data_IF_617501271504
#
_entry.id   IF_617501271504
#
_cell.length_a   1.000
_cell.length_b   1.000
_cell.length_c   1.000
_cell.angle_alpha   90.00
_cell.angle_beta   90.00
_cell.angle_gamma   90.00
#
_symmetry.space_group_name_H-M   'P 1'
#
loop_
_entity.id
_entity.type
_entity.pdbx_description
1 polymer ?
#
# COMPACT_ATOMS: atom_id res chain seq x y z
N UNK A 1 -2.51 -19.81 -19.44
CA UNK A 1 -1.11 -19.33 -20.10
C UNK A 1 -0.96 -18.60 -18.30
N UNK A 2 0.68 -19.27 -18.04
CA UNK A 2 1.68 -18.91 -17.07
C UNK A 2 2.41 -17.35 -17.20
N UNK A 3 2.02 -16.15 -16.62
CA UNK A 3 2.76 -15.18 -16.66
C UNK A 3 4.69 -15.51 -16.39
N UNK A 4 5.01 -15.13 -17.76
CA UNK A 4 6.63 -15.07 -17.48
C UNK A 4 7.21 -13.45 -16.89
N UNK A 5 7.21 -14.61 -15.77
CA UNK A 5 7.84 -13.19 -14.47
C UNK A 5 9.12 -12.42 -14.97
N UNK A 6 9.49 -11.72 -15.12
CA UNK A 6 10.77 -11.08 -15.67
C UNK A 6 12.02 -11.19 -14.63
N UNK A 7 12.20 -11.62 -13.51
CA UNK A 7 12.69 -11.96 -12.38
C UNK A 7 13.89 -13.58 -12.33
N UNK A 8 13.55 -13.93 -13.20
CA UNK A 8 13.83 -16.00 -13.44
C UNK A 8 14.93 -15.80 -14.49
N UNK A 9 14.95 -14.50 -15.60
CA UNK A 9 16.04 -15.10 -16.75
C UNK A 9 17.39 -14.37 -16.39
N UNK A 10 18.37 -14.89 -17.30
CA UNK A 10 19.28 -14.13 -17.55
C UNK A 10 19.33 -12.67 -17.66
N UNK A 11 20.32 -11.93 -17.27
CA UNK A 11 20.97 -10.31 -17.75
C UNK A 11 20.67 -10.17 -18.98
N UNK A 12 20.85 -10.95 -20.22
CA UNK A 12 21.47 -10.65 -21.22
C UNK A 12 19.80 -11.31 -22.01
N UNK A 13 18.93 -11.79 -21.30
CA UNK A 13 17.69 -12.41 -22.08
C UNK A 13 16.72 -11.05 -22.51
N UNK A 14 15.89 -11.05 -23.55
CA UNK A 14 14.86 -10.30 -23.62
C UNK A 14 13.83 -10.68 -24.12
N UNK A 15 12.87 -10.21 -23.26
CA UNK A 15 10.98 -10.52 -23.67
C UNK A 15 10.70 -10.22 -25.06
N UNK A 16 10.53 -10.50 -26.06
CA UNK A 16 10.19 -10.54 -27.40
C UNK A 16 8.81 -10.99 -27.85
N UNK A 17 7.95 -9.48 -27.80
CA UNK A 17 6.55 -10.10 -27.82
C UNK A 17 5.99 -10.77 -29.36
N UNK A 18 5.11 -11.44 -29.47
CA UNK A 18 4.71 -12.14 -31.05
C UNK A 18 3.41 -12.11 -31.09
N UNK A 19 2.60 -11.91 -32.29
CA UNK A 19 1.15 -11.90 -32.00
C UNK A 19 0.54 -12.47 -31.09
N UNK A 20 0.99 -14.09 -30.92
CA UNK A 20 0.16 -15.02 -29.94
C UNK A 20 0.54 -15.32 -28.63
N UNK A 21 2.29 -15.25 -28.64
CA UNK A 21 3.07 -15.44 -27.97
C UNK A 21 4.15 -14.95 -27.00
N UNK A 22 4.79 -14.75 -26.02
CA UNK A 22 6.22 -14.54 -25.60
C UNK A 22 7.09 -15.25 -25.68
N UNK A 23 7.83 -14.58 -26.50
CA UNK A 23 8.96 -15.49 -26.67
C UNK A 23 10.29 -14.81 -26.04
N UNK A 24 11.31 -15.65 -25.36
CA UNK A 24 12.75 -14.78 -24.61
C UNK A 24 13.34 -15.21 -25.13
N UNK A 25 14.80 -14.73 -25.76
CA UNK A 25 15.59 -14.54 -26.67
C UNK A 25 17.37 -13.94 -25.81
N UNK A 26 17.79 -15.08 -25.44
CA UNK A 26 19.11 -14.99 -24.23
C UNK A 26 20.31 -14.86 -25.22
N UNK A 27 20.61 -13.14 -25.55
CA UNK A 27 22.09 -13.42 -25.76
C UNK A 27 22.03 -13.76 -27.62
N UNK A 28 23.04 -13.34 -28.28
CA UNK A 28 23.23 -13.30 -29.64
C UNK A 28 24.80 -14.08 -29.80
N UNK A 29 25.67 -15.04 -30.02
CA UNK A 29 26.78 -15.42 -30.22
C UNK A 29 26.84 -15.84 -31.46
N UNK A 30 28.51 -15.51 -31.61
CA UNK A 30 29.01 -15.74 -33.05
C UNK A 30 30.06 -16.83 -32.76
N UNK A 31 30.27 -17.68 -31.91
CA UNK A 31 30.61 -19.00 -31.37
C UNK A 31 29.40 -20.18 -31.37
N UNK A 32 29.66 -21.33 -31.91
CA UNK A 32 28.91 -22.38 -31.53
C UNK A 32 29.22 -23.43 -30.31
N UNK A 33 30.20 -23.41 -29.73
CA UNK A 33 30.75 -23.70 -28.53
C UNK A 33 30.41 -22.88 -26.73
N UNK A 34 30.03 -21.91 -26.58
CA UNK A 34 30.00 -20.71 -26.28
C UNK A 34 28.11 -21.01 -26.08
N UNK A 35 27.65 -21.23 -27.34
CA UNK A 35 26.08 -21.22 -27.55
C UNK A 35 25.74 -22.65 -26.61
N UNK A 36 26.17 -23.46 -27.10
CA UNK A 36 25.86 -24.96 -26.52
C UNK A 36 26.29 -25.01 -24.92
N UNK A 37 27.39 -24.20 -24.49
CA UNK A 37 26.98 -24.17 -22.64
C UNK A 37 25.86 -23.65 -22.03
N UNK A 38 25.96 -22.57 -22.41
CA UNK A 38 25.09 -21.29 -22.31
C UNK A 38 23.16 -22.05 -22.55
N UNK A 39 23.37 -22.89 -23.69
CA UNK A 39 22.16 -23.34 -24.10
C UNK A 39 21.78 -24.71 -22.90
N UNK A 40 22.64 -25.41 -22.42
CA UNK A 40 22.77 -26.75 -21.42
C UNK A 40 22.60 -25.93 -20.49
N UNK A 41 23.04 -24.43 -19.53
CA UNK A 41 22.64 -24.26 -18.34
C UNK A 41 21.21 -23.93 -18.49
N UNK A 42 20.78 -23.60 -19.84
CA UNK A 42 19.23 -22.83 -19.94
C UNK A 42 18.31 -23.59 -19.61
N UNK A 43 18.76 -25.25 -20.58
CA UNK A 43 17.60 -26.40 -20.46
C UNK A 43 17.60 -27.01 -18.93
N UNK A 44 18.55 -26.72 -18.29
CA UNK A 44 18.43 -27.24 -17.25
C UNK A 44 17.44 -26.35 -16.35
N UNK A 45 17.14 -25.57 -16.67
CA UNK A 45 16.59 -24.41 -15.69
C UNK A 45 14.70 -24.11 -16.30
N UNK A 46 14.86 -24.25 -17.83
CA UNK A 46 13.44 -24.39 -18.98
C UNK A 46 13.80 -25.08 -19.57
N UNK A 47 12.19 -26.34 -18.99
CA UNK A 47 12.32 -27.53 -20.26
C UNK A 47 12.19 -26.90 -21.66
N UNK A 48 11.16 -26.13 -21.97
CA UNK A 48 10.79 -25.50 -22.84
C UNK A 48 12.26 -24.89 -23.73
N UNK A 49 13.23 -24.16 -23.78
CA UNK A 49 14.20 -23.58 -23.87
C UNK A 49 14.79 -24.27 -25.47
N UNK A 50 14.93 -23.90 -26.59
CA UNK A 50 15.21 -24.53 -27.58
C UNK A 50 16.34 -23.22 -28.64
N UNK A 51 17.38 -24.08 -29.10
CA UNK A 51 17.84 -22.78 -30.13
C UNK A 51 17.29 -23.10 -31.48
N UNK A 52 17.28 -21.20 -31.50
CA UNK A 52 16.78 -20.98 -33.11
C UNK A 52 18.14 -20.34 -33.34
N UNK A 53 18.18 -20.66 -35.02
CA UNK A 53 19.73 -20.27 -36.23
C UNK A 53 18.24 -19.00 -36.35
N UNK A 54 19.04 -17.89 -36.32
CA UNK A 54 18.63 -16.53 -36.82
C UNK A 54 19.63 -15.98 -37.43
N UNK A 55 19.26 -15.33 -39.01
CA UNK A 55 20.15 -14.40 -39.32
C UNK A 55 20.57 -13.05 -38.22
N UNK A 56 21.48 -12.70 -38.17
CA UNK A 56 22.22 -11.62 -37.28
C UNK A 56 21.54 -10.51 -37.35
N UNK A 57 21.19 -10.32 -38.54
CA UNK A 57 20.35 -8.89 -38.85
C UNK A 57 19.08 -8.76 -38.90
N UNK A 58 18.37 -10.09 -38.57
CA UNK A 58 17.28 -10.12 -38.11
C UNK A 58 16.87 -9.99 -36.42
N UNK A 59 18.47 -10.44 -35.73
CA UNK A 59 18.38 -10.49 -34.38
C UNK A 59 18.20 -9.04 -34.21
N UNK A 60 18.93 -8.04 -34.65
CA UNK A 60 19.34 -7.15 -34.74
C UNK A 60 18.21 -5.95 -35.06
N UNK A 61 17.63 -6.21 -36.05
CA UNK A 61 16.30 -5.45 -36.33
C UNK A 61 15.49 -6.12 -35.27
N UNK A 62 15.14 -7.20 -34.60
CA UNK A 62 14.22 -7.60 -33.72
C UNK A 62 14.65 -6.81 -32.21
N UNK A 63 16.07 -6.25 -32.02
CA UNK A 63 16.31 -5.76 -31.12
C UNK A 63 15.94 -3.86 -31.26
N UNK A 64 15.96 -3.72 -32.69
CA UNK A 64 15.17 -2.49 -32.82
C UNK A 64 14.30 -2.10 -32.99
N UNK A 65 13.47 -3.15 -33.23
CA UNK A 65 11.46 -2.53 -32.79
C UNK A 65 11.39 -2.90 -31.62
N UNK A 66 12.27 -2.86 -30.35
CA UNK A 66 11.84 -2.62 -29.10
C UNK A 66 12.17 -1.41 -28.93
N UNK A 67 11.04 -0.62 -28.27
CA UNK A 67 10.88 0.33 -28.02
C UNK A 67 12.44 1.52 -27.54
N UNK A 68 12.75 2.25 -27.61
CA UNK A 68 14.15 2.51 -27.15
C UNK A 68 14.02 2.88 -25.74
N UNK A 69 14.59 2.16 -25.24
CA UNK A 69 13.93 2.95 -23.19
C UNK A 69 13.71 3.92 -23.44
N UNK A 70 13.14 4.53 -22.40
CA UNK A 70 12.84 6.03 -22.53
C UNK A 70 13.64 6.65 -21.83
N UNK A 71 14.87 7.95 -22.91
CA UNK A 71 14.71 9.15 -22.89
C UNK A 71 14.14 9.78 -23.89
N UNK A 72 13.40 10.59 -22.81
CA UNK A 72 12.34 11.23 -23.39
C UNK A 72 11.09 10.54 -23.16
N UNK A 73 10.16 10.22 -22.68
CA UNK A 73 8.99 10.37 -22.37
C UNK A 73 8.60 12.34 -21.67
N UNK A 74 8.60 12.67 -22.86
CA UNK A 74 7.62 13.78 -23.11
C UNK A 74 6.23 12.88 -22.68
N UNK A 75 5.68 14.12 -21.62
CA UNK A 75 4.26 14.82 -21.81
C UNK A 75 2.82 13.57 -21.42
N UNK A 76 3.23 12.70 -21.01
CA UNK A 76 2.46 11.81 -20.69
C UNK A 76 2.03 11.89 -19.54
N UNK A 77 0.44 12.26 -18.95
CA UNK A 77 0.18 12.33 -17.42
C UNK A 77 0.37 11.07 -16.58
N UNK A 78 1.21 11.11 -15.97
CA UNK A 78 2.15 10.19 -15.17
C UNK A 78 0.89 10.08 -13.92
N UNK A 79 0.20 9.09 -14.07
CA UNK A 79 -0.80 8.49 -13.27
C UNK A 79 -0.06 9.09 -11.74
N UNK A 80 -0.54 9.76 -11.15
CA UNK A 80 0.02 9.64 -9.37
C UNK A 80 -0.78 9.09 -8.76
N UNK A 81 -0.35 8.92 -7.13
CA UNK A 81 -1.46 8.22 -6.31
C UNK A 81 -0.64 8.93 -5.37
N UNK A 82 -1.24 8.68 -3.56
CA UNK A 82 -0.77 9.24 -2.55
C UNK A 82 -0.07 8.11 -1.82
N UNK A 83 1.05 8.62 -1.05
CA UNK A 83 2.03 7.51 -0.86
C UNK A 83 2.41 7.88 0.76
N UNK A 84 3.18 7.07 1.73
CA UNK A 84 3.50 7.34 2.93
C UNK A 84 4.80 7.26 3.14
N UNK A 85 5.66 8.76 3.21
CA UNK A 85 7.34 8.78 3.24
C UNK A 85 7.60 8.52 4.73
N UNK A 86 8.52 7.52 4.75
CA UNK A 86 9.00 7.59 6.50
C UNK A 86 9.92 8.34 7.01
N UNK A 87 11.14 7.95 5.60
CA UNK A 87 12.82 8.39 5.96
C UNK A 87 13.13 8.88 4.32
N UNK A 88 13.88 9.83 5.10
CA UNK A 88 14.70 9.91 3.75
C UNK A 88 16.40 10.18 4.18
N UNK A 89 17.45 10.03 3.52
CA UNK A 89 18.27 10.18 4.09
C UNK A 89 19.54 10.05 2.79
N UNK A 90 20.44 10.84 2.84
CA UNK A 90 21.85 10.50 2.09
C UNK A 90 22.64 9.14 2.25
N UNK A 91 22.19 8.53 2.77
CA UNK A 91 23.20 7.37 2.89
C UNK A 91 22.03 6.32 2.99
N UNK A 92 22.86 4.72 2.49
CA UNK A 92 22.11 3.34 2.20
C UNK A 92 21.19 2.93 3.86
N UNK A 93 19.94 2.88 3.54
CA UNK A 93 18.92 2.31 4.50
C UNK A 93 18.79 0.75 3.81
N UNK A 94 19.87 0.06 4.05
CA UNK A 94 19.92 -1.61 3.19
C UNK A 94 19.98 -2.42 4.46
N UNK A 95 20.09 -2.37 5.71
CA UNK A 95 19.91 -2.93 6.59
C UNK A 95 18.95 -2.74 7.77
N UNK A 96 17.68 -1.73 7.31
CA UNK A 96 16.64 -1.52 8.09
C UNK A 96 15.70 -2.12 7.76
N UNK A 97 14.80 -2.74 8.37
CA UNK A 97 13.67 -3.68 8.51
C UNK A 97 12.51 -2.78 8.45
N UNK A 98 11.27 -2.61 7.15
CA UNK A 98 10.54 -2.05 7.13
C UNK A 98 9.36 -2.78 6.76
N UNK A 99 8.48 -2.68 6.79
CA UNK A 99 7.12 -2.91 6.46
C UNK A 99 7.04 -3.31 4.79
N UNK A 100 6.46 -4.58 4.43
CA UNK A 100 6.10 -5.17 3.22
C UNK A 100 5.62 -4.53 2.20
N UNK A 101 4.57 -3.54 2.74
CA UNK A 101 4.40 -2.13 1.63
C UNK A 101 5.37 -1.40 1.26
N UNK A 102 6.49 -1.34 1.73
CA UNK A 102 7.43 0.01 1.60
C UNK A 102 8.48 -0.59 0.86
N UNK A 103 8.77 0.72 0.53
CA UNK A 103 9.78 0.32 -0.59
C UNK A 103 10.87 1.57 -0.37
N UNK A 104 12.24 1.06 -0.38
CA UNK A 104 13.23 1.72 -0.16
C UNK A 104 13.41 2.04 -2.05
N UNK A 105 13.73 3.29 -2.32
CA UNK A 105 13.56 4.07 -3.75
C UNK A 105 14.73 5.10 -3.80
N UNK A 106 15.56 5.61 -4.58
CA UNK A 106 16.77 6.65 -4.82
C UNK A 106 15.79 7.46 -5.30
N UNK A 107 15.98 8.62 -4.96
CA UNK A 107 15.33 10.18 -5.01
C UNK A 107 16.27 11.35 -5.41
N UNK A 108 16.71 11.63 -6.39
CA UNK A 108 17.96 13.03 -6.08
C UNK A 108 19.00 12.33 -5.01
N UNK A 109 19.90 11.37 -5.25
CA UNK A 109 20.58 11.00 -4.48
C UNK A 109 20.36 10.75 -2.85
N UNK A 110 19.09 10.81 -2.55
CA UNK A 110 18.43 10.33 -1.01
C UNK A 110 17.74 8.78 -0.76
N UNK A 111 18.29 8.07 -0.30
CA UNK A 111 17.69 6.69 0.20
C UNK A 111 16.46 7.33 0.48
N UNK A 112 14.97 7.14 -0.02
CA UNK A 112 14.29 7.27 0.70
C UNK A 112 13.34 6.02 1.19
N UNK A 113 12.33 6.01 2.17
CA UNK A 113 11.43 5.00 2.08
C UNK A 113 10.32 5.46 2.14
N UNK A 114 9.06 4.62 1.38
CA UNK A 114 7.92 5.10 0.78
C UNK A 114 7.22 3.82 0.98
N UNK A 115 5.77 4.16 1.46
CA UNK A 115 4.88 3.01 1.40
C UNK A 115 3.28 2.76 0.81
N UNK A 116 3.26 2.19 0.25
CA UNK A 116 1.95 2.10 -0.62
C UNK A 116 1.78 3.03 -1.57
N UNK A 117 0.64 2.70 -2.71
CA UNK A 117 0.48 3.82 -3.58
C UNK A 117 -1.39 3.58 -3.51
N UNK A 118 -1.70 4.95 -3.48
CA UNK A 118 -3.24 4.90 -2.65
C UNK A 118 -3.77 5.77 -3.71
N UNK A 119 -4.86 6.00 -4.27
CA UNK A 119 -5.60 6.90 -4.99
C UNK A 119 -6.11 8.23 -4.74
N UNK A 120 -6.47 7.73 -3.19
CA UNK A 120 -6.90 8.89 -2.26
C UNK A 120 -5.71 9.07 -1.12
N UNK A 121 -5.98 10.70 -0.94
CA UNK A 121 -4.99 10.85 0.55
C UNK A 121 -5.54 10.29 2.12
N UNK A 122 -7.11 9.87 1.68
CA UNK A 122 -7.73 9.50 3.38
C UNK A 122 -7.09 8.02 3.55
N UNK A 123 -7.21 7.07 2.42
CA UNK A 123 -6.47 5.93 2.68
C UNK A 123 -4.76 5.88 2.85
N UNK A 124 -3.98 7.16 2.01
CA UNK A 124 -2.70 6.99 3.10
C UNK A 124 -2.53 7.64 4.33
N UNK A 125 -3.57 8.58 4.49
CA UNK A 125 -3.36 9.05 6.18
C UNK A 125 -4.12 7.58 7.15
N UNK A 126 -5.10 7.15 6.74
CA UNK A 126 -4.96 6.10 7.40
C UNK A 126 -3.62 5.24 8.00
N UNK A 127 -3.35 5.10 7.19
CA UNK A 127 -2.01 4.06 7.04
C UNK A 127 -0.61 4.65 7.60
N UNK A 128 -1.05 6.28 6.98
CA UNK A 128 0.43 6.74 8.13
C UNK A 128 0.21 6.95 9.91
N UNK A 129 -1.32 7.15 10.13
CA UNK A 129 -1.66 6.84 11.42
C UNK A 129 -0.83 5.58 12.40
N UNK A 130 -1.02 4.42 11.29
CA UNK A 130 -0.63 3.14 12.02
C UNK A 130 1.10 3.30 12.44
N UNK A 131 1.83 4.17 11.28
CA UNK A 131 3.33 4.75 11.24
C UNK A 131 3.53 5.42 12.42
N UNK A 132 2.58 6.45 12.28
CA UNK A 132 3.32 7.76 12.96
C UNK A 132 3.79 7.41 13.99
N UNK A 133 3.43 6.32 15.35
CA UNK A 133 4.37 6.18 16.65
C UNK A 133 5.34 5.51 16.32
N UNK A 134 5.49 4.91 15.35
CA UNK A 134 7.19 4.45 15.06
C UNK A 134 7.84 5.29 14.16
N UNK A 135 7.71 6.22 13.24
CA UNK A 135 7.90 7.24 13.11
C UNK A 135 7.81 8.54 12.48
N UNK A 136 7.85 9.05 13.97
CA UNK A 136 7.63 10.75 14.35
C UNK A 136 7.72 11.84 13.13
N UNK A 137 8.91 11.46 11.88
CA UNK A 137 9.10 12.61 10.71
C UNK A 137 8.24 11.73 9.14
N UNK A 138 7.51 10.98 9.51
CA UNK A 138 6.23 10.42 8.49
C UNK A 138 5.88 11.53 7.74
N UNK A 139 4.99 11.36 6.71
CA UNK A 139 4.00 11.96 5.69
C UNK A 139 3.59 11.80 4.74
N UNK A 140 2.19 12.34 4.52
CA UNK A 140 1.76 11.55 3.33
C UNK A 140 1.97 12.72 2.19
N UNK A 141 2.67 12.13 0.91
CA UNK A 141 3.17 12.82 0.00
C UNK A 141 2.39 12.49 -1.59
N UNK A 142 2.13 12.88 -2.47
CA UNK A 142 1.76 12.68 -4.18
C UNK A 142 3.36 11.88 -4.52
N UNK A 143 3.52 10.85 -5.18
CA UNK A 143 4.17 9.53 -6.04
C UNK A 143 3.61 9.83 -7.25
N UNK A 144 4.42 9.29 -8.09
CA UNK A 144 4.20 8.25 -9.65
C UNK A 144 3.35 6.75 -8.94
N UNK A 145 2.74 6.16 -9.81
CA UNK A 145 2.73 4.76 -9.42
C UNK A 145 3.30 4.31 -10.13
N UNK A 146 4.33 4.81 -10.93
CA UNK A 146 5.26 3.60 -11.85
C UNK A 146 6.16 3.21 -10.51
N UNK A 147 6.83 3.78 -9.44
CA UNK A 147 7.22 3.80 -8.50
C UNK A 147 7.30 2.10 -8.09
N UNK A 148 5.70 1.69 -7.63
CA UNK A 148 5.05 0.90 -7.06
C UNK A 148 4.84 -0.47 -7.86
N UNK A 149 4.86 -0.14 -9.32
CA UNK A 149 4.09 -1.21 -10.38
C UNK A 149 5.38 -2.00 -10.35
N UNK A 150 6.43 -1.96 -10.09
CA UNK A 150 7.31 -3.11 -10.56
C UNK A 150 7.42 -4.85 -9.03
N UNK A 151 6.65 -3.89 -8.07
CA UNK A 151 6.67 -4.97 -6.84
C UNK A 151 5.03 -5.03 -6.06
N UNK A 152 4.11 -4.34 -7.07
CA UNK A 152 2.50 -4.32 -6.22
C UNK A 152 2.08 -3.78 -6.96
N UNK A 153 1.48 -4.35 -8.05
CA UNK A 153 -0.06 -4.49 -8.69
C UNK A 153 -1.06 -5.03 -7.97
N UNK A 154 -1.26 -4.34 -6.65
CA UNK A 154 -2.16 -5.00 -5.91
C UNK A 154 -3.30 -3.65 -7.12
N UNK A 155 -3.86 -4.45 -8.02
CA UNK A 155 -5.23 -3.81 -8.23
C UNK A 155 -5.96 -4.00 -7.10
N UNK A 156 -6.02 -2.94 -6.73
CA UNK A 156 -7.37 -3.01 -5.19
C UNK A 156 -7.93 -3.93 -4.87
N UNK A 157 -7.22 -4.49 -4.00
CA UNK A 157 -7.31 -5.62 -2.57
C UNK A 157 -8.47 -4.48 -2.25
N UNK A 158 -9.86 -4.77 -2.89
CA UNK A 158 -10.72 -4.17 -1.52
C UNK A 158 -9.97 -4.92 -0.26
N UNK A 159 -9.16 -4.14 0.68
CA UNK A 159 -8.56 -4.49 1.66
C UNK A 159 -9.82 -4.85 2.59
N UNK A 160 -10.42 -5.88 2.89
CA UNK A 160 -11.91 -5.68 3.28
C UNK A 160 -11.41 -5.35 4.89
N UNK A 161 -12.05 -3.61 5.01
CA UNK A 161 -11.30 -3.10 6.21
C UNK A 161 -11.83 -3.23 7.29
N UNK A 162 -12.62 -4.21 7.39
CA UNK A 162 -12.64 -5.52 8.26
C UNK A 162 -11.28 -6.00 9.39
N UNK A 163 -10.50 -6.42 8.18
CA UNK A 163 -9.28 -7.30 8.79
C UNK A 163 -8.46 -6.12 9.78
N UNK A 164 -8.04 -5.58 9.04
CA UNK A 164 -7.27 -4.25 9.82
C UNK A 164 -7.73 -3.05 10.60
N UNK A 165 -9.13 -3.01 10.96
CA UNK A 165 -9.51 -2.14 11.53
C UNK A 165 -10.05 -3.08 13.16
N UNK A 166 -9.90 -4.71 13.29
CA UNK A 166 -9.86 -5.23 14.13
C UNK A 166 -8.84 -5.32 15.08
N UNK A 167 -7.36 -5.19 14.12
CA UNK A 167 -6.03 -5.27 14.80
C UNK A 167 -5.57 -3.66 15.22
N UNK A 168 -6.66 -2.39 14.56
CA UNK A 168 -6.46 -0.97 15.21
C UNK A 168 -7.14 -0.83 16.47
N UNK A 169 -8.08 -1.29 16.57
CA UNK A 169 -9.49 -1.03 17.28
C UNK A 169 -8.55 -1.33 18.71
N UNK A 170 -7.87 -2.82 19.30
CA UNK A 170 -7.40 -2.94 20.59
C UNK A 170 -5.98 -1.88 20.66
N UNK A 171 -5.52 -1.22 19.74
CA UNK A 171 -4.67 -0.06 19.77
C UNK A 171 -5.06 1.20 20.26
N UNK A 172 -6.44 1.43 19.87
CA UNK A 172 -7.04 2.98 19.87
C UNK A 172 -7.39 3.13 21.20
N UNK A 173 -8.35 2.21 21.67
CA UNK A 173 -8.74 1.86 23.23
C UNK A 173 -7.86 2.39 23.90
N UNK A 174 -6.38 2.13 24.26
CA UNK A 174 -5.68 2.76 25.44
C UNK A 174 -5.55 4.16 25.05
N UNK A 175 -5.63 4.40 24.05
CA UNK A 175 -5.28 5.94 23.59
C UNK A 175 -5.87 6.82 23.95
N UNK A 176 -7.75 6.83 23.90
CA UNK A 176 -8.97 7.62 24.39
C UNK A 176 -9.20 7.29 25.65
N UNK A 177 -8.69 6.24 26.77
CA UNK A 177 -8.97 6.20 27.80
C UNK A 177 -7.99 7.16 28.99
N UNK A 178 -6.72 7.76 28.23
CA UNK A 178 -5.85 8.43 28.92
C UNK A 178 -6.12 9.80 28.90
N UNK A 179 -6.94 10.74 28.18
CA UNK A 179 -7.67 12.20 28.59
C UNK A 179 -8.22 12.35 29.52
N UNK A 180 -7.87 12.42 30.39
CA UNK A 180 -8.42 13.21 31.35
C UNK A 180 -9.90 13.65 31.44
N UNK A 181 -11.01 13.46 32.65
CA UNK A 181 -10.66 13.67 33.83
C UNK A 181 -10.11 14.91 34.14
N UNK A 182 -11.19 16.21 33.65
CA UNK A 182 -11.36 17.35 33.75
C UNK A 182 -12.65 18.05 33.33
N UNK A 183 -14.06 18.65 33.92
CA UNK A 183 -14.52 19.07 33.89
C UNK A 183 -15.39 19.66 32.22
N UNK A 184 -17.01 19.24 32.74
CA UNK A 184 -17.75 20.42 32.83
C UNK A 184 -18.96 19.76 33.76
N UNK A 185 -19.14 19.90 35.08
CA UNK A 185 -20.88 19.41 34.98
C UNK A 185 -21.73 20.18 34.18
N UNK A 186 -22.92 19.65 34.20
CA UNK A 186 -24.22 20.59 33.69
C UNK A 186 -24.39 19.79 32.30
N UNK A 187 -24.24 18.85 31.43
CA UNK A 187 -25.36 17.97 30.81
C UNK A 187 -24.94 16.14 31.36
N UNK A 188 -26.43 15.75 31.85
CA UNK A 188 -25.75 14.00 30.93
C UNK A 188 -25.75 14.09 29.77
N UNK A 189 -24.53 13.92 29.54
CA UNK A 189 -23.86 13.91 28.01
C UNK A 189 -24.90 12.92 27.22
N UNK A 190 -24.72 12.80 25.82
CA UNK A 190 -25.66 11.49 24.96
C UNK A 190 -24.43 10.32 25.42
N UNK A 191 -23.11 10.75 25.44
CA UNK A 191 -21.98 9.55 26.01
C UNK A 191 -22.34 9.28 26.97
N UNK A 192 -22.27 9.46 28.37
CA UNK A 192 -22.73 8.45 29.65
C UNK A 192 -24.04 8.19 29.74
N UNK A 193 -24.54 8.39 29.07
CA UNK A 193 -26.36 7.42 28.75
C UNK A 193 -25.57 6.12 28.00
N UNK A 194 -25.51 6.26 27.48
CA UNK A 194 -24.65 5.22 25.65
C UNK A 194 -23.88 4.70 26.45
N UNK A 195 -22.85 5.30 27.43
CA UNK A 195 -21.24 4.51 27.99
C UNK A 195 -22.34 3.02 29.21
N UNK A 196 -23.76 3.72 29.71
CA UNK A 196 -24.35 2.70 30.93
C UNK A 196 -24.92 1.98 29.98
N UNK A 197 -25.68 2.11 28.75
CA UNK A 197 -26.56 1.27 28.05
C UNK A 197 -25.22 0.32 27.43
N UNK A 198 -24.41 0.44 26.60
CA UNK A 198 -23.15 -0.37 26.50
C UNK A 198 -22.73 -1.16 27.61
N UNK A 199 -22.69 -0.69 28.32
CA UNK A 199 -22.33 -1.50 29.85
C UNK A 199 -23.38 -2.53 30.15
N UNK A 200 -24.30 -1.93 29.65
CA UNK A 200 -25.82 -3.28 30.22
C UNK A 200 -25.66 -4.52 28.76
N UNK A 201 -24.96 -3.81 28.01
CA UNK A 201 -24.92 -4.75 26.97
C UNK A 201 -26.50 -4.29 25.73
N UNK A 202 -27.02 -3.51 26.29
CA UNK A 202 -27.86 -2.44 25.31
C UNK A 202 -27.49 -1.80 23.88
N UNK A 203 -26.61 -2.46 23.43
CA UNK A 203 -26.05 -2.03 21.93
C UNK A 203 -26.72 -0.88 20.93
N UNK A 204 -27.95 -1.61 20.90
CA UNK A 204 -28.81 -0.75 19.73
C UNK A 204 -29.18 0.60 20.36
N UNK A 205 -29.59 0.27 21.77
CA UNK A 205 -30.41 1.79 22.34
C UNK A 205 -29.37 2.41 22.44
N UNK A 206 -27.78 2.32 22.88
CA UNK A 206 -26.44 2.86 22.84
C UNK A 206 -26.49 3.88 21.78
N UNK A 207 -26.16 3.21 20.81
CA UNK A 207 -26.31 3.73 19.29
C UNK A 207 -27.38 4.72 18.98
N UNK A 208 -28.52 4.46 19.55
CA UNK A 208 -29.87 5.14 19.06
C UNK A 208 -29.54 6.62 20.22
N UNK A 209 -29.14 6.42 21.31
CA UNK A 209 -28.50 7.31 22.15
C UNK A 209 -27.90 8.44 21.52
N UNK A 210 -26.64 7.99 20.49
CA UNK A 210 -25.32 8.77 20.60
C UNK A 210 -26.51 9.59 19.05
N UNK A 211 -26.98 8.51 18.01
CA UNK A 211 -27.44 9.25 16.91
C UNK A 211 -28.62 10.44 17.05
N UNK A 212 -28.70 10.95 18.48
CA UNK A 212 -29.86 11.28 18.90
C UNK A 212 -29.06 12.74 19.12
N UNK A 213 -27.89 12.72 19.15
CA UNK A 213 -26.59 14.24 19.82
C UNK A 213 -26.47 14.67 18.53
N UNK A 214 -26.55 16.33 18.83
CA UNK A 214 -26.43 17.19 17.65
C UNK A 214 -24.80 17.13 17.53
N UNK A 215 -23.74 16.70 18.72
CA UNK A 215 -22.58 16.70 18.61
C UNK A 215 -22.10 15.73 18.86
N UNK A 216 -21.19 14.99 18.85
CA UNK A 216 -20.49 13.49 19.02
C UNK A 216 -19.52 13.73 18.81
N UNK A 217 -18.47 13.59 19.88
CA UNK A 217 -17.26 13.49 20.32
C UNK A 217 -16.20 12.21 19.96
N UNK A 218 -15.06 12.10 19.86
CA UNK A 218 -14.31 10.81 19.62
C UNK A 218 -14.62 9.31 20.48
N UNK A 219 -15.13 10.15 21.44
CA UNK A 219 -15.75 8.87 23.03
C UNK A 219 -16.92 8.44 22.50
N UNK A 220 -17.70 9.37 22.06
CA UNK A 220 -19.18 8.77 21.56
C UNK A 220 -19.41 8.00 20.57
N UNK A 221 -18.47 8.30 19.40
CA UNK A 221 -18.02 7.42 18.04
C UNK A 221 -17.16 6.25 18.56
N UNK A 222 -16.38 6.43 19.40
CA UNK A 222 -16.12 4.51 20.07
C UNK A 222 -17.33 3.60 20.55
N UNK A 223 -18.27 4.25 21.75
CA UNK A 223 -18.83 3.49 22.15
C UNK A 223 -19.75 3.25 21.05
N UNK A 224 -20.04 4.21 19.74
CA UNK A 224 -20.75 3.44 18.52
C UNK A 224 -20.40 2.55 18.27
N UNK A 225 -19.08 2.44 17.64
CA UNK A 225 -17.95 1.51 17.14
C UNK A 225 -18.27 0.26 17.64
N UNK A 226 -18.05 0.48 18.88
CA UNK A 226 -18.01 -1.12 19.69
C UNK A 226 -19.44 -1.52 20.11
N UNK A 227 -20.18 -0.70 19.60
CA UNK A 227 -21.75 -1.41 19.92
C UNK A 227 -22.11 -1.97 18.55
N UNK A 228 -21.47 -1.69 17.30
CA UNK A 228 -21.84 -1.61 16.03
C UNK A 228 -21.33 -3.18 16.10
N UNK A 229 -20.29 -3.14 16.61
CA UNK A 229 -18.74 -4.63 16.61
C UNK A 229 -19.62 -5.41 17.18
N UNK A 230 -20.27 -5.48 18.43
CA UNK A 230 -21.24 -6.12 19.22
C UNK A 230 -21.85 -7.15 18.79
N UNK A 231 -23.04 -6.12 17.51
CA UNK A 231 -24.07 -6.26 17.03
C UNK A 231 -23.55 -7.38 15.48
N UNK A 232 -22.36 -7.24 15.29
CA UNK A 232 -22.20 -8.12 13.93
C UNK A 232 -22.41 -6.87 12.57
N UNK A 233 -22.49 -5.55 13.07
CA UNK A 233 -22.65 -4.09 11.92
C UNK A 233 -21.41 -3.91 11.34
N UNK A 234 -20.58 -4.35 11.00
CA UNK A 234 -19.41 -4.26 10.60
C UNK A 234 -19.09 -2.89 9.90
N UNK A 235 -20.10 -2.41 8.88
CA UNK A 235 -19.70 -1.90 8.05
C UNK A 235 -20.14 -0.26 8.75
N UNK A 236 -21.04 -0.15 9.44
CA UNK A 236 -21.19 0.79 10.74
C UNK A 236 -20.23 1.21 11.71
N UNK A 237 -19.92 0.07 12.34
CA UNK A 237 -18.74 -0.07 13.16
C UNK A 237 -17.46 1.00 12.31
N UNK A 238 -16.89 0.50 11.05
CA UNK A 238 -16.40 0.79 10.21
C UNK A 238 -16.49 2.59 9.80
N UNK A 239 -17.74 3.02 9.52
CA UNK A 239 -17.57 4.22 9.45
C UNK A 239 -17.68 5.21 10.80
N UNK A 240 -18.25 4.67 11.69
CA UNK A 240 -17.90 5.06 13.52
C UNK A 240 -16.27 5.43 13.69
N UNK A 241 -15.63 4.43 13.02
CA UNK A 241 -13.92 4.52 13.58
C UNK A 241 -13.35 5.76 12.35
N UNK A 242 -13.95 6.10 11.20
CA UNK A 242 -13.47 6.77 10.18
C UNK A 242 -13.96 8.43 10.77
N UNK A 243 -15.22 8.48 11.66
CA UNK A 243 -15.36 9.48 12.58
C UNK A 243 -14.64 10.41 13.54
N UNK A 244 -13.88 8.74 14.30
CA UNK A 244 -12.88 9.39 15.39
C UNK A 244 -11.50 9.96 14.95
N UNK A 245 -11.11 8.78 13.74
CA UNK A 245 -9.87 9.40 12.93
C UNK A 245 -10.44 11.25 12.37
N UNK A 246 -11.34 11.27 12.00
CA UNK A 246 -11.52 12.78 11.24
C UNK A 246 -11.83 13.80 12.00
N UNK A 247 -12.11 13.62 13.64
CA UNK A 247 -12.07 14.47 14.88
C UNK A 247 -10.65 14.74 15.07
N UNK A 248 -9.89 13.46 15.31
CA UNK A 248 -8.81 13.56 16.08
C UNK A 248 -7.88 14.19 14.69
N UNK A 249 -7.92 13.46 13.51
CA UNK A 249 -6.99 14.28 12.58
C UNK A 249 -7.09 15.95 12.59
N UNK A 250 -8.78 16.13 12.36
CA UNK A 250 -8.65 18.01 12.92
C UNK A 250 -8.20 18.81 13.79
N UNK A 251 -8.04 18.14 15.14
CA UNK A 251 -7.58 18.79 16.40
C UNK A 251 -6.10 18.89 15.99
N UNK A 252 -5.22 17.88 15.07
CA UNK A 252 -3.94 18.30 15.33
C UNK A 252 -3.59 18.98 13.82
N UNK A 253 -4.59 19.76 13.36
CA UNK A 253 -4.05 20.69 11.94
C UNK A 253 -4.59 21.85 12.41
N UNK A 254 -4.71 22.28 13.89
CA UNK A 254 -4.81 23.64 14.57
C UNK A 254 -3.57 24.09 15.91
N UNK A 255 -2.75 22.65 15.41
CA UNK A 255 -1.54 23.32 16.31
C UNK A 255 -0.18 23.38 15.68
#
# INVERSE_FOLDING_TARGET
MQSLKNSQYPRDCKIIPSHNYLTIRCGCYDNTKKIHNYFKYLKSSYKDAFLIKTPKKSYENAQKIIPKSTKKQSLYKQEECYTVQLISKKNTLQNQVFPKLCKIMNINHFSVVRCGCYDNKEDANIYFLQLKNKYKHAYVRKTYKYRFSRDIIQKSQKINPILQVEKQSKKIAPILHKEKSATSKEKKSSYQKANELFKKGEYEKAINTLQSSNKMDANSYLIWAKSAEALGKKQEATKAYQQIINIISKDLEDE
#
